data_IF_049747366866
#
_entry.id   IF_049747366866
#
_cell.length_a   1.000
_cell.length_b   1.000
_cell.length_c   1.000
_cell.angle_alpha   90.00
_cell.angle_beta   90.00
_cell.angle_gamma   90.00
#
_symmetry.space_group_name_H-M   'P 1'
#
loop_
_entity.id
_entity.type
_entity.pdbx_description
1 polymer ?
#
# COMPACT_ATOMS: atom_id res chain seq x y z
N UNK A 1 -48.34 -15.31 33.36
CA UNK A 1 -47.82 -15.21 31.50
C UNK A 1 -47.32 -13.61 31.52
N UNK A 2 -45.74 -14.34 31.49
CA UNK A 2 -44.87 -13.04 31.27
C UNK A 2 -44.43 -12.88 29.87
N UNK A 3 -44.65 -12.18 28.89
CA UNK A 3 -44.46 -12.73 27.90
C UNK A 3 -43.62 -11.46 27.50
N UNK A 4 -42.43 -12.18 27.81
CA UNK A 4 -40.73 -11.30 26.89
C UNK A 4 -40.13 -11.89 25.79
N UNK A 5 -41.36 -11.54 24.73
CA UNK A 5 -40.67 -11.15 23.54
C UNK A 5 -40.17 -10.12 22.65
N UNK A 6 -39.11 -10.09 23.56
CA UNK A 6 -38.18 -8.55 23.35
C UNK A 6 -36.73 -8.81 23.67
N UNK A 7 -35.91 -9.43 22.83
CA UNK A 7 -34.70 -9.45 22.13
C UNK A 7 -34.38 -10.33 21.48
N UNK A 8 -34.41 -10.53 20.45
CA UNK A 8 -34.07 -10.88 19.10
C UNK A 8 -33.46 -10.03 17.94
N UNK A 9 -32.86 -8.96 18.63
CA UNK A 9 -32.03 -8.61 17.63
C UNK A 9 -31.42 -9.25 16.74
N UNK A 10 -31.98 -9.06 15.58
CA UNK A 10 -31.60 -10.88 14.29
C UNK A 10 -30.01 -10.31 14.04
N UNK A 11 -29.42 -11.81 14.75
CA UNK A 11 -28.30 -11.52 14.62
C UNK A 11 -27.61 -11.48 13.45
N UNK A 12 -28.13 -11.86 12.13
CA UNK A 12 -28.42 -11.67 10.55
C UNK A 12 -27.96 -10.22 10.42
N UNK A 13 -28.75 -9.31 10.85
CA UNK A 13 -28.51 -7.65 10.40
C UNK A 13 -27.51 -7.23 10.93
N UNK A 14 -27.08 -7.84 11.74
CA UNK A 14 -25.43 -7.55 12.84
C UNK A 14 -24.64 -8.20 11.65
N UNK A 15 -24.74 -9.14 11.24
CA UNK A 15 -24.17 -10.12 10.54
C UNK A 15 -23.72 -9.17 9.11
N UNK A 16 -24.59 -8.94 8.28
CA UNK A 16 -25.29 -8.10 7.10
C UNK A 16 -23.85 -6.85 7.40
N UNK A 17 -24.18 -6.36 8.29
CA UNK A 17 -23.67 -4.55 8.51
C UNK A 17 -22.24 -5.28 8.81
N UNK A 18 -21.75 -6.15 9.09
CA UNK A 18 -20.12 -7.05 9.28
C UNK A 18 -19.80 -7.14 8.11
N UNK A 19 -20.66 -7.96 7.72
CA UNK A 19 -19.89 -8.38 5.95
C UNK A 19 -19.54 -6.90 5.02
N UNK A 20 -21.06 -6.07 4.98
CA UNK A 20 -20.50 -5.02 4.33
C UNK A 20 -19.61 -4.05 4.73
N UNK A 21 -19.02 -3.84 5.93
CA UNK A 21 -18.05 -3.17 6.24
C UNK A 21 -16.73 -3.87 5.51
N UNK A 22 -16.74 -4.95 5.55
CA UNK A 22 -15.96 -6.00 5.27
C UNK A 22 -15.15 -5.96 3.57
N UNK A 23 -16.22 -5.98 2.94
CA UNK A 23 -16.32 -6.09 1.39
C UNK A 23 -16.02 -4.66 0.64
N UNK A 24 -15.95 -3.71 2.13
CA UNK A 24 -16.54 -2.33 1.41
C UNK A 24 -14.73 -1.55 1.90
N UNK A 25 -13.84 -2.43 2.98
CA UNK A 25 -12.47 -2.30 3.23
C UNK A 25 -12.05 -2.16 2.03
N UNK A 26 -11.54 -1.29 0.92
CA UNK A 26 -10.85 -1.42 -0.22
C UNK A 26 -9.32 -1.95 0.65
N UNK A 27 -8.90 -3.05 0.22
CA UNK A 27 -7.51 -3.13 0.06
C UNK A 27 -6.74 -2.33 -0.48
N UNK A 28 -6.72 -0.35 0.05
CA UNK A 28 -5.67 0.49 0.08
C UNK A 28 -4.17 -0.40 0.46
N UNK A 29 -3.92 -1.29 -0.78
CA UNK A 29 -2.48 -1.71 -1.06
C UNK A 29 -2.14 -0.28 -1.50
N UNK A 30 -2.08 0.60 -0.54
CA UNK A 30 -1.10 1.93 -0.76
C UNK A 30 0.41 1.05 -1.38
N UNK A 31 0.56 1.50 -2.38
CA UNK A 31 1.94 1.15 -3.10
C UNK A 31 2.92 1.21 -1.90
N UNK A 32 3.42 0.14 -1.19
CA UNK A 32 4.39 0.12 -0.03
C UNK A 32 5.73 0.25 -0.33
N UNK A 33 6.13 1.19 -1.15
CA UNK A 33 7.59 1.25 -1.58
C UNK A 33 8.76 0.93 -0.47
N UNK A 34 8.45 -0.22 0.17
CA UNK A 34 9.52 -1.35 0.90
C UNK A 34 10.39 -2.08 0.72
N UNK A 35 9.92 -2.71 0.02
CA UNK A 35 10.69 -3.68 -1.01
C UNK A 35 12.17 -3.28 -2.13
N UNK A 36 13.56 -3.58 -1.40
CA UNK A 36 14.31 -2.91 -2.81
C UNK A 36 14.49 -4.34 -3.38
N UNK A 37 14.18 -3.89 -4.99
CA UNK A 37 14.43 -4.79 -6.32
C UNK A 37 15.97 -4.29 -7.02
N UNK A 38 16.85 -3.36 -6.88
CA UNK A 38 17.56 -2.68 -7.29
C UNK A 38 17.71 -1.34 -7.49
N UNK A 39 18.74 -0.80 -8.49
CA UNK A 39 19.29 0.73 -8.72
C UNK A 39 19.16 0.93 -10.04
N UNK A 40 19.11 2.34 -9.82
CA UNK A 40 19.22 2.98 -11.40
C UNK A 40 20.27 3.93 -10.83
N UNK A 41 21.33 3.83 -12.03
CA UNK A 41 22.17 4.98 -12.34
C UNK A 41 21.87 6.75 -12.84
N UNK A 42 21.52 7.34 -11.47
CA UNK A 42 20.85 8.34 -11.84
C UNK A 42 22.11 9.36 -10.99
N UNK A 43 22.94 10.39 -11.62
CA UNK A 43 23.40 11.24 -10.94
C UNK A 43 23.68 12.49 -11.58
N UNK A 44 23.03 13.72 -11.28
CA UNK A 44 23.34 13.68 -9.18
C UNK A 44 21.65 13.19 -9.08
N UNK A 45 21.47 11.99 -8.34
CA UNK A 45 20.27 11.89 -7.55
C UNK A 45 19.17 12.51 -7.33
N UNK A 46 18.15 12.60 -8.68
CA UNK A 46 16.94 13.30 -8.06
C UNK A 46 15.80 12.25 -7.98
N UNK A 47 14.90 12.80 -7.02
CA UNK A 47 13.97 11.85 -6.84
C UNK A 47 12.43 11.79 -8.00
N UNK A 48 12.35 12.75 -8.53
CA UNK A 48 11.61 12.39 -9.76
C UNK A 48 12.38 11.36 -10.58
N UNK A 49 13.81 12.29 -11.32
CA UNK A 49 14.58 11.55 -12.19
C UNK A 49 14.48 9.97 -11.91
N UNK A 50 14.72 9.18 -10.07
CA UNK A 50 15.24 8.55 -9.95
C UNK A 50 13.34 7.10 -10.15
N UNK A 51 12.66 7.89 -9.78
CA UNK A 51 11.26 7.02 -9.99
C UNK A 51 11.06 6.93 -11.16
N UNK A 52 11.03 8.10 -12.11
CA UNK A 52 11.28 7.50 -13.82
C UNK A 52 11.95 6.52 -14.12
N UNK A 53 12.88 6.34 -13.67
CA UNK A 53 13.99 5.64 -14.05
C UNK A 53 13.55 3.70 -13.45
N UNK A 54 12.75 3.84 -11.98
CA UNK A 54 12.64 2.79 -11.74
C UNK A 54 11.10 2.10 -12.44
N UNK A 55 11.05 2.75 -13.10
CA UNK A 55 9.21 3.03 -13.55
C UNK A 55 9.36 2.58 -14.66
N UNK A 56 10.56 2.87 -15.26
CA UNK A 56 10.99 2.16 -16.77
C UNK A 56 11.60 1.14 -16.50
N UNK A 57 12.85 0.95 -15.68
CA UNK A 57 13.31 -0.64 -15.53
C UNK A 57 12.53 -1.91 -15.15
N UNK A 58 11.97 -1.31 -13.59
CA UNK A 58 10.85 -2.17 -12.97
C UNK A 58 9.58 -2.39 -12.94
N UNK A 59 8.91 -1.47 -13.86
CA UNK A 59 7.55 -1.31 -13.88
C UNK A 59 6.98 -0.13 -13.15
N UNK A 60 5.70 0.47 -13.32
CA UNK A 60 5.13 1.65 -13.49
C UNK A 60 4.69 1.10 -12.01
N UNK A 61 4.25 0.07 -11.20
CA UNK A 61 4.11 -0.47 -9.69
C UNK A 61 5.51 0.12 -8.63
N UNK A 62 6.49 0.20 -9.35
CA UNK A 62 7.64 0.89 -8.42
C UNK A 62 7.82 2.09 -8.14
N UNK A 63 8.52 2.48 -7.49
CA UNK A 63 8.77 3.58 -6.57
C UNK A 63 10.83 4.06 -7.06
N UNK A 64 11.16 5.22 -6.91
CA UNK A 64 12.58 5.20 -6.57
C UNK A 64 12.73 6.36 -5.67
N UNK A 65 13.81 5.80 -5.27
CA UNK A 65 14.12 6.73 -3.83
C UNK A 65 15.65 6.87 -3.07
N UNK A 66 15.78 8.16 -3.47
CA UNK A 66 17.14 9.00 -3.31
C UNK A 66 17.60 8.20 -1.38
N UNK A 67 18.61 7.49 -1.72
CA UNK A 67 19.27 7.03 -0.42
C UNK A 67 21.01 7.48 -0.14
N UNK A 68 21.16 7.99 0.77
CA UNK A 68 22.86 7.89 1.15
C UNK A 68 23.18 6.67 1.18
N UNK A 69 24.54 6.04 0.01
CA UNK A 69 24.92 5.03 0.78
C UNK A 69 26.81 5.54 0.62
N UNK A 70 27.16 5.98 2.20
CA UNK A 70 28.55 6.25 2.22
C UNK A 70 28.52 7.94 2.11
N UNK A 71 29.17 8.22 0.95
CA UNK A 71 29.67 9.80 0.49
C UNK A 71 28.86 9.99 -0.66
N UNK A 72 28.07 9.06 -1.20
CA UNK A 72 27.07 9.33 -2.59
C UNK A 72 25.46 9.02 -2.48
N UNK A 73 25.02 9.21 -3.39
CA UNK A 73 23.66 9.65 -3.34
C UNK A 73 22.94 8.32 -4.20
N UNK A 74 22.46 7.31 -4.21
CA UNK A 74 22.26 6.37 -5.07
C UNK A 74 20.42 6.23 -5.14
N UNK A 75 20.26 5.83 -6.03
CA UNK A 75 18.83 5.81 -6.90
C UNK A 75 18.33 4.10 -6.44
N UNK A 76 17.49 4.35 -5.21
CA UNK A 76 17.04 2.97 -4.89
C UNK A 76 15.92 2.35 -5.49
N UNK A 77 15.37 1.10 -6.54
CA UNK A 77 14.03 1.04 -6.57
C UNK A 77 13.39 0.47 -6.16
N UNK A 78 12.17 0.68 -5.78
CA UNK A 78 11.52 -0.36 -4.40
C UNK A 78 9.81 -0.83 -4.98
N UNK A 79 9.51 -1.98 -4.46
CA UNK A 79 8.07 -2.22 -4.62
C UNK A 79 7.12 -2.01 -3.39
#
# INVERSE_FOLDING_TARGET
MAKILNSSVCFTAVLFILLLVVIEIPKIEGQTCKHFEGECPVTPCEAAKCDECCKAAFGKQKCGVCEQEGDALHCHCRR
#
